data_IF_499850839870
#
_entry.id   IF_499850839870
#
_cell.length_a   1.000
_cell.length_b   1.000
_cell.length_c   1.000
_cell.angle_alpha   90.00
_cell.angle_beta   90.00
_cell.angle_gamma   90.00
#
_symmetry.space_group_name_H-M   'P 1'
#
loop_
_entity.id
_entity.type
_entity.pdbx_description
1 polymer ?
#
# COMPACT_ATOMS: atom_id res chain seq x y z
N UNK A 1 -21.14 -2.71 -0.16
CA UNK A 1 -19.90 -3.32 -0.68
C UNK A 1 -20.20 -4.61 -0.32
N UNK A 2 -19.88 -5.44 -1.29
CA UNK A 2 -19.85 -7.09 -1.44
C UNK A 2 -18.61 -7.53 -1.81
N UNK A 3 -18.88 -8.82 -0.76
CA UNK A 3 -17.21 -9.59 -0.74
C UNK A 3 -17.29 -9.60 1.04
N UNK A 4 -15.81 -10.12 1.07
CA UNK A 4 -15.28 -11.02 2.24
C UNK A 4 -14.00 -10.07 2.53
N UNK A 5 -13.60 -10.09 3.64
CA UNK A 5 -12.72 -9.24 3.75
C UNK A 5 -11.97 -10.03 5.59
N UNK A 6 -11.36 -10.94 5.76
CA UNK A 6 -11.27 -11.70 7.43
C UNK A 6 -9.46 -11.14 7.45
N UNK A 7 -9.56 -10.47 8.62
CA UNK A 7 -8.54 -10.58 8.86
C UNK A 7 -8.12 -11.46 10.44
N UNK A 8 -6.86 -11.85 9.87
CA UNK A 8 -6.31 -13.48 10.71
C UNK A 8 -4.69 -13.40 11.21
N UNK A 9 -4.54 -14.12 11.91
CA UNK A 9 -3.44 -13.89 12.64
C UNK A 9 -2.95 -13.84 14.04
N UNK A 10 -1.83 -14.41 14.38
CA UNK A 10 -1.42 -14.46 16.08
C UNK A 10 -2.22 -15.20 16.56
N UNK A 11 -2.56 -15.06 17.82
CA UNK A 11 -3.13 -15.85 18.52
C UNK A 11 -4.72 -15.23 19.06
N UNK A 12 -5.47 -14.11 18.04
CA UNK A 12 -6.46 -13.85 18.41
C UNK A 12 -7.37 -14.36 17.07
N UNK A 13 -8.57 -13.77 17.42
CA UNK A 13 -9.72 -14.81 16.64
C UNK A 13 -9.85 -14.20 15.40
N UNK A 14 -10.09 -14.51 13.90
CA UNK A 14 -10.26 -13.69 13.11
C UNK A 14 -11.45 -12.77 12.89
N UNK A 15 -11.21 -11.73 12.18
CA UNK A 15 -12.09 -10.53 12.59
C UNK A 15 -12.65 -10.36 10.99
N UNK A 16 -13.99 -10.36 10.68
CA UNK A 16 -14.60 -10.09 9.56
C UNK A 16 -14.72 -8.45 9.10
N UNK A 17 -13.46 -7.82 8.62
CA UNK A 17 -13.77 -6.38 8.87
C UNK A 17 -14.95 -6.07 8.01
N UNK A 18 -15.51 -6.18 6.91
CA UNK A 18 -16.70 -5.53 6.39
C UNK A 18 -18.10 -5.44 7.25
N UNK A 19 -18.29 -6.45 8.30
CA UNK A 19 -19.14 -6.86 8.96
C UNK A 19 -19.33 -6.57 10.54
N UNK A 20 -17.68 -6.12 10.50
CA UNK A 20 -17.78 -5.90 12.23
C UNK A 20 -18.19 -4.61 12.55
N UNK A 21 -18.93 -4.51 13.94
CA UNK A 21 -19.16 -3.39 14.45
C UNK A 21 -18.37 -2.13 14.50
N UNK A 22 -18.14 -1.08 14.20
CA UNK A 22 -17.55 -0.26 14.23
C UNK A 22 -16.51 0.12 15.48
N UNK A 23 -17.23 -0.19 16.52
CA UNK A 23 -16.73 -0.25 18.08
C UNK A 23 -15.52 -1.89 18.30
N UNK A 24 -15.82 -2.70 17.42
CA UNK A 24 -15.11 -3.87 17.71
C UNK A 24 -14.00 -3.38 16.82
N UNK A 25 -13.92 -2.71 15.37
CA UNK A 25 -12.87 -2.55 14.72
C UNK A 25 -12.12 -1.22 15.20
N UNK A 26 -12.78 -0.80 15.80
CA UNK A 26 -11.76 0.18 16.81
C UNK A 26 -11.07 -0.19 17.62
N UNK A 27 -11.42 -1.20 18.53
CA UNK A 27 -10.68 -1.22 19.45
C UNK A 27 -9.85 -2.67 19.90
N UNK A 28 -9.68 -3.39 18.45
CA UNK A 28 -9.74 -4.37 18.36
C UNK A 28 -8.44 -4.31 16.98
N UNK A 29 -8.62 -3.43 15.76
CA UNK A 29 -7.88 -3.42 14.90
C UNK A 29 -7.13 -2.31 14.54
N UNK A 30 -7.99 -1.14 14.10
CA UNK A 30 -7.39 0.23 14.09
C UNK A 30 -6.50 0.46 15.05
N UNK A 31 -4.88 0.37 14.47
CA UNK A 31 -3.67 1.08 15.16
C UNK A 31 -3.26 -0.19 15.70
N UNK A 32 -4.06 -1.06 16.15
CA UNK A 32 -3.82 -2.55 17.02
C UNK A 32 -3.26 -3.69 16.21
N UNK A 33 -4.29 -4.06 15.45
CA UNK A 33 -3.78 -5.14 14.06
C UNK A 33 -3.61 -4.64 12.98
N UNK A 34 -3.77 -3.63 12.46
CA UNK A 34 -3.67 -2.91 11.41
C UNK A 34 -3.27 -1.09 11.47
N UNK A 35 -1.91 -0.64 10.99
CA UNK A 35 -1.65 0.53 10.75
C UNK A 35 -1.51 1.15 9.61
N UNK A 36 -2.41 2.28 8.99
CA UNK A 36 -2.08 3.10 8.19
C UNK A 36 -1.55 3.97 7.89
N UNK A 37 -0.81 4.10 7.16
CA UNK A 37 0.16 5.71 6.77
C UNK A 37 -0.40 6.16 5.43
N UNK A 38 -1.25 6.87 5.32
CA UNK A 38 -1.70 7.70 4.50
C UNK A 38 -1.31 8.90 3.55
N UNK A 39 -2.16 8.54 2.49
CA UNK A 39 -1.21 9.01 1.01
C UNK A 39 -0.82 10.58 1.50
N UNK A 40 -1.65 11.43 2.35
CA UNK A 40 -0.81 12.73 2.61
C UNK A 40 -0.66 13.10 4.00
N UNK A 41 0.67 12.18 4.94
CA UNK A 41 0.59 12.24 6.07
C UNK A 41 0.33 13.68 6.85
N UNK A 42 1.05 15.10 6.00
CA UNK A 42 0.74 16.29 6.99
C UNK A 42 -0.28 17.00 6.52
N UNK A 43 -1.88 16.20 6.34
CA UNK A 43 -3.29 16.26 6.16
C UNK A 43 -4.12 15.25 6.91
N UNK A 44 -3.28 14.36 7.44
CA UNK A 44 -3.98 14.05 8.74
C UNK A 44 -2.99 13.95 10.09
N UNK A 45 -2.10 15.20 10.09
CA UNK A 45 -1.83 15.12 11.38
C UNK A 45 -2.80 16.99 12.08
N UNK A 46 -2.95 16.84 13.04
CA UNK A 46 -3.65 17.80 13.85
C UNK A 46 -2.85 19.18 13.64
N UNK A 47 -3.05 20.26 13.26
CA UNK A 47 -2.50 21.70 12.37
C UNK A 47 -1.69 22.05 13.67
N UNK A 48 -2.77 22.08 15.04
CA UNK A 48 -2.56 22.88 16.30
C UNK A 48 -1.92 22.18 17.03
N UNK A 49 -1.31 21.03 17.25
CA UNK A 49 -0.43 20.08 18.29
C UNK A 49 0.88 19.60 17.65
N UNK A 50 1.89 19.82 18.44
CA UNK A 50 3.08 18.90 17.79
C UNK A 50 3.13 17.73 17.77
N UNK A 51 4.04 17.11 17.35
CA UNK A 51 4.14 15.65 16.85
C UNK A 51 3.93 15.17 18.23
N UNK A 52 5.42 15.69 19.13
CA UNK A 52 5.10 14.74 20.05
C UNK A 52 3.68 14.41 21.09
N UNK A 53 2.91 15.26 20.91
CA UNK A 53 1.56 15.50 21.50
C UNK A 53 0.61 14.65 20.89
N UNK A 54 1.25 14.26 19.68
CA UNK A 54 0.22 13.17 18.97
C UNK A 54 0.48 11.79 19.29
N UNK A 55 1.76 11.81 19.34
CA UNK A 55 2.27 10.57 19.59
C UNK A 55 2.56 10.25 21.10
N UNK A 56 2.21 11.04 21.96
CA UNK A 56 2.13 10.72 23.16
C UNK A 56 0.64 9.74 23.52
N UNK A 57 -0.27 10.92 23.02
CA UNK A 57 -1.66 11.00 22.69
C UNK A 57 -2.17 9.28 22.31
N UNK A 58 -1.82 9.02 21.14
CA UNK A 58 -1.52 7.42 20.75
C UNK A 58 -0.91 6.58 21.45
N UNK A 59 -0.11 6.96 22.27
CA UNK A 59 0.54 6.23 23.03
C UNK A 59 -0.41 5.65 24.11
N UNK A 60 -0.44 6.57 24.88
CA UNK A 60 -2.12 6.37 25.84
C UNK A 60 -2.72 5.53 25.34
N UNK A 61 -3.88 6.00 24.20
CA UNK A 61 -4.73 4.91 24.51
C UNK A 61 -4.32 3.49 24.00
N UNK A 62 -3.13 3.32 23.16
CA UNK A 62 -2.94 2.07 22.96
C UNK A 62 -2.00 1.31 24.07
N UNK A 63 -0.98 2.16 24.69
CA UNK A 63 -0.76 1.45 25.94
C UNK A 63 -0.58 2.17 27.17
N UNK A 64 -2.00 2.42 28.10
CA UNK A 64 -2.16 3.01 28.94
C UNK A 64 -1.20 2.57 30.38
N UNK A 65 -0.50 1.87 30.09
CA UNK A 65 0.40 0.95 31.60
C UNK A 65 1.82 1.79 31.08
N UNK A 66 1.62 2.10 29.94
CA UNK A 66 3.20 2.88 29.34
C UNK A 66 3.74 4.20 30.43
N UNK A 67 4.53 4.13 30.98
CA UNK A 67 4.70 5.78 31.69
C UNK A 67 6.30 6.04 31.55
N UNK A 68 6.55 6.91 31.41
CA UNK A 68 5.90 8.19 30.93
C UNK A 68 5.68 7.65 28.82
N UNK A 69 4.34 8.03 29.08
CA UNK A 69 4.09 8.04 27.46
C UNK A 69 5.10 8.78 26.40
N UNK A 70 6.04 9.82 26.56
CA UNK A 70 6.89 10.28 26.34
C UNK A 70 8.07 9.54 25.95
N UNK A 71 8.64 8.63 26.76
CA UNK A 71 9.77 7.92 25.95
C UNK A 71 9.42 6.57 25.22
N UNK A 72 8.11 5.84 24.71
CA UNK A 72 7.51 5.34 24.14
C UNK A 72 7.34 6.00 23.10
N UNK A 73 6.96 7.51 23.34
CA UNK A 73 6.57 8.58 21.62
C UNK A 73 8.03 8.42 21.39
N UNK A 74 9.49 8.77 22.05
CA UNK A 74 10.30 8.68 21.18
C UNK A 74 10.85 7.84 20.71
N UNK A 75 10.90 6.63 21.30
CA UNK A 75 11.09 5.02 20.90
C UNK A 75 10.71 5.01 19.69
N UNK A 76 9.40 5.18 19.42
CA UNK A 76 8.38 4.76 18.25
C UNK A 76 9.12 5.85 17.01
N UNK A 77 9.07 7.28 17.30
CA UNK A 77 9.72 7.93 16.68
C UNK A 77 11.03 7.64 15.69
N UNK A 78 12.27 7.31 16.86
CA UNK A 78 13.38 7.08 16.34
C UNK A 78 13.38 5.62 15.27
N UNK A 79 12.46 4.67 15.97
CA UNK A 79 12.34 3.26 14.36
C UNK A 79 11.89 3.81 13.47
N UNK A 80 10.93 5.01 13.25
CA UNK A 80 10.50 5.97 11.75
C UNK A 80 11.52 6.65 11.25
N UNK A 81 13.24 6.46 12.00
CA UNK A 81 13.93 7.56 11.53
C UNK A 81 13.83 8.95 11.76
N UNK A 82 13.09 9.83 13.06
CA UNK A 82 12.55 10.78 13.57
C UNK A 82 13.94 11.21 14.56
N UNK A 83 14.65 11.93 14.26
CA UNK A 83 15.25 12.88 15.86
C UNK A 83 13.98 13.27 16.94
N UNK A 84 14.30 13.00 18.15
CA UNK A 84 13.72 13.30 18.67
C UNK A 84 13.24 14.57 19.47
N UNK A 85 14.30 15.36 18.50
CA UNK A 85 14.47 17.39 18.78
C UNK A 85 13.33 17.60 17.79
N UNK A 86 12.88 17.08 17.03
CA UNK A 86 11.62 17.32 16.02
C UNK A 86 10.55 17.18 16.32
N UNK A 87 10.23 16.36 17.13
CA UNK A 87 9.10 16.08 17.38
C UNK A 87 8.37 17.04 18.43
N UNK A 88 9.04 18.26 18.52
CA UNK A 88 8.26 19.45 19.10
C UNK A 88 8.14 20.54 18.38
N UNK A 89 7.93 20.01 17.16
CA UNK A 89 7.60 20.97 15.96
C UNK A 89 6.06 20.90 15.48
N UNK A 90 5.31 21.70 15.26
CA UNK A 90 3.96 21.54 14.58
C UNK A 90 3.96 20.91 13.27
N UNK A 91 2.72 20.70 12.57
CA UNK A 91 2.81 19.80 11.40
C UNK A 91 3.52 21.00 10.28
N UNK A 92 2.82 22.26 10.08
CA UNK A 92 3.29 23.24 9.46
C UNK A 92 5.02 23.53 9.05
N UNK A 93 5.55 23.10 10.56
CA UNK A 93 7.05 23.54 10.57
C UNK A 93 7.88 22.36 9.84
N UNK A 94 7.26 21.02 9.67
CA UNK A 94 7.95 19.49 9.35
C UNK A 94 8.19 19.72 8.03
N UNK A 95 8.98 19.23 7.38
CA UNK A 95 8.94 18.86 6.15
C UNK A 95 8.33 17.94 5.46
N UNK A 96 8.02 17.71 4.51
CA UNK A 96 7.07 16.57 3.61
C UNK A 96 7.67 14.80 4.18
N UNK A 97 8.86 14.71 4.13
CA UNK A 97 9.64 13.43 4.90
C UNK A 97 9.87 13.49 6.26
N UNK A 98 9.82 14.25 7.06
CA UNK A 98 9.09 14.71 8.31
C UNK A 98 8.06 14.20 8.43
N UNK A 99 6.96 14.99 8.00
CA UNK A 99 5.43 14.48 8.41
C UNK A 99 5.12 13.17 8.02
N UNK A 100 5.98 12.49 6.98
CA UNK A 100 5.72 11.15 6.68
C UNK A 100 6.16 10.23 7.88
N UNK A 101 7.00 10.08 8.18
CA UNK A 101 7.82 9.65 9.67
C UNK A 101 6.95 9.99 10.55
N UNK A 102 6.19 11.43 10.84
CA UNK A 102 5.58 11.42 11.85
C UNK A 102 4.34 10.28 11.86
N UNK A 103 3.69 10.43 10.84
CA UNK A 103 2.70 9.60 10.24
C UNK A 103 2.98 7.95 10.35
N UNK A 104 4.40 7.69 9.95
CA UNK A 104 4.51 6.54 10.17
C UNK A 104 4.64 5.68 11.32
N UNK A 105 5.38 6.46 12.40
CA UNK A 105 5.29 6.72 13.76
C UNK A 105 4.26 6.67 14.47
N UNK A 106 3.10 6.89 14.11
CA UNK A 106 1.47 7.02 14.80
C UNK A 106 1.16 5.75 13.96
N UNK A 107 1.08 5.21 13.10
CA UNK A 107 0.48 3.93 12.76
C UNK A 107 1.54 2.74 13.07
N UNK A 108 2.78 2.71 13.80
CA UNK A 108 3.72 1.88 14.65
C UNK A 108 3.61 1.96 16.05
N UNK A 109 2.57 2.82 16.23
CA UNK A 109 2.47 2.85 17.94
C UNK A 109 2.16 1.62 18.70
N UNK A 110 0.87 1.01 17.84
CA UNK A 110 0.12 -0.04 18.74
C UNK A 110 0.88 -1.54 18.07
N UNK A 111 1.86 -1.49 17.55
CA UNK A 111 2.87 -2.83 17.14
C UNK A 111 1.49 -3.63 16.27
N UNK A 112 1.46 -2.72 15.03
CA UNK A 112 0.45 -3.61 14.00
C UNK A 112 1.40 -4.97 13.57
N UNK A 113 0.72 -6.26 13.11
CA UNK A 113 0.48 -6.94 12.20
C UNK A 113 1.15 -6.69 10.46
N UNK A 114 0.24 -5.64 10.41
CA UNK A 114 -0.01 -5.06 8.84
C UNK A 114 -0.04 -3.45 8.82
N UNK A 115 1.09 -3.32 8.06
CA UNK A 115 0.73 -1.71 7.72
C UNK A 115 0.40 -1.34 6.34
N UNK A 116 -0.37 -1.00 6.78
CA UNK A 116 -1.07 -0.25 4.81
C UNK A 116 -0.52 0.71 4.98
N UNK A 117 0.34 1.13 3.99
CA UNK A 117 0.98 2.24 3.23
C UNK A 117 0.51 2.59 1.72
N UNK A 118 -0.42 3.72 2.03
CA UNK A 118 -1.40 4.08 0.36
C UNK A 118 -0.32 5.49 0.02
N UNK A 119 0.49 5.29 -1.52
CA UNK A 119 0.94 5.97 -2.10
C UNK A 119 1.87 6.55 -1.01
N UNK A 120 2.80 6.50 -0.02
CA UNK A 120 3.35 6.48 0.98
C UNK A 120 5.19 7.29 0.08
N UNK A 121 5.55 7.56 -1.05
CA UNK A 121 6.28 7.72 -2.19
C UNK A 121 5.80 9.37 -2.42
N UNK A 122 4.74 9.49 -2.83
CA UNK A 122 4.22 10.52 -3.44
C UNK A 122 4.76 12.10 -2.54
N UNK A 123 5.65 12.56 -3.23
CA UNK A 123 6.17 14.46 -3.48
C UNK A 123 7.22 14.28 -2.62
N UNK A 124 7.71 12.89 -2.52
CA UNK A 124 9.08 12.47 -1.83
C UNK A 124 10.35 12.61 -2.80
N UNK A 125 11.24 13.39 -2.92
CA UNK A 125 12.33 13.00 -3.25
C UNK A 125 13.30 11.61 -3.11
N UNK A 126 14.05 11.67 -4.22
CA UNK A 126 14.48 10.27 -4.09
C UNK A 126 15.34 9.56 -3.00
N UNK A 127 16.09 10.54 -2.13
CA UNK A 127 16.87 10.02 -0.81
C UNK A 127 15.70 9.46 -0.01
N UNK A 128 14.09 10.42 0.08
CA UNK A 128 13.58 10.16 1.24
C UNK A 128 13.13 8.76 0.59
N UNK A 129 13.00 8.59 -0.63
CA UNK A 129 12.05 7.25 -0.80
C UNK A 129 12.72 6.02 -0.46
N UNK A 130 13.89 6.09 -0.84
CA UNK A 130 14.95 5.33 -0.91
C UNK A 130 14.76 4.86 1.04
N UNK A 131 14.64 6.46 1.65
CA UNK A 131 15.06 5.96 3.48
C UNK A 131 13.55 5.21 4.27
N UNK A 132 12.44 5.70 3.02
CA UNK A 132 10.95 5.19 3.57
C UNK A 132 11.47 3.37 3.40
N UNK A 133 11.58 2.95 2.04
CA UNK A 133 11.35 1.43 1.79
C UNK A 133 12.38 1.02 2.46
N UNK A 134 14.00 1.19 2.72
CA UNK A 134 14.09 0.49 4.08
C UNK A 134 13.89 0.29 5.41
N UNK A 135 13.13 1.23 5.75
CA UNK A 135 12.19 1.40 7.02
C UNK A 135 10.77 -0.13 6.51
N UNK A 136 10.21 0.47 5.49
CA UNK A 136 9.59 -0.76 5.54
C UNK A 136 10.40 -2.03 5.14
N UNK A 137 11.15 -2.25 4.64
CA UNK A 137 11.81 -3.69 4.80
C UNK A 137 12.22 -4.01 5.97
N UNK A 138 13.09 -3.26 6.42
CA UNK A 138 12.85 -3.59 8.35
C UNK A 138 11.46 -4.22 8.97
N UNK A 139 10.88 -3.39 8.98
CA UNK A 139 9.40 -4.05 9.05
C UNK A 139 8.66 -5.31 9.04
N UNK A 140 9.29 -5.65 7.50
CA UNK A 140 9.09 -6.75 6.70
C UNK A 140 9.69 -7.59 7.67
N UNK A 141 11.35 -7.82 7.84
CA UNK A 141 12.10 -8.78 8.86
C UNK A 141 11.78 -8.77 10.30
N UNK A 142 11.06 -7.71 10.90
CA UNK A 142 10.29 -7.64 12.32
C UNK A 142 8.94 -8.84 12.04
N UNK A 143 9.00 -9.88 11.27
CA UNK A 143 7.74 -10.24 10.76
C UNK A 143 6.78 -9.45 10.89
N UNK A 144 6.65 -8.84 9.87
CA UNK A 144 4.98 -7.88 10.16
C UNK A 144 4.51 -8.06 8.68
N UNK A 145 3.52 -7.53 8.03
CA UNK A 145 3.13 -7.78 6.77
C UNK A 145 2.75 -6.19 6.59
N UNK A 146 3.42 -5.98 4.91
CA UNK A 146 3.13 -4.39 4.83
C UNK A 146 2.56 -4.64 3.20
N UNK A 147 1.20 -4.23 3.38
CA UNK A 147 0.59 -3.84 1.88
C UNK A 147 0.42 -2.49 1.54
N UNK A 148 1.85 -2.18 0.60
CA UNK A 148 1.74 -0.79 -0.48
C UNK A 148 1.08 -0.77 -1.43
N UNK A 149 0.61 0.30 -1.36
CA UNK A 149 -0.87 0.44 -2.48
C UNK A 149 0.21 1.74 -2.72
N UNK A 150 0.93 1.59 -4.35
CA UNK A 150 1.52 2.68 -5.15
C UNK A 150 1.44 2.56 -6.58
N UNK A 151 1.76 4.00 -8.09
CA UNK A 151 1.86 3.51 -8.83
C UNK A 151 3.37 4.03 -9.06
N UNK A 152 4.23 3.71 -7.87
CA UNK A 152 5.65 3.44 -8.34
C UNK A 152 6.35 2.14 -8.15
N UNK A 153 6.36 1.88 -9.80
CA UNK A 153 6.36 -0.03 -10.31
C UNK A 153 8.18 -0.31 -9.52
N UNK A 154 9.47 1.25 -9.24
CA UNK A 154 10.41 1.22 -8.93
C UNK A 154 10.50 0.66 -6.97
N UNK A 155 9.58 1.08 -6.57
CA UNK A 155 9.45 1.13 -5.19
C UNK A 155 8.71 -0.43 -4.82
N UNK A 156 7.78 -0.87 -5.65
CA UNK A 156 7.15 -1.65 -5.46
C UNK A 156 8.67 -3.15 -6.01
N UNK A 157 9.28 -2.92 -6.86
CA UNK A 157 10.34 -3.96 -7.26
C UNK A 157 11.37 -4.14 -6.04
N UNK A 158 11.56 -2.85 -5.51
CA UNK A 158 12.55 -3.05 -4.32
C UNK A 158 11.96 -3.59 -3.16
N UNK A 159 10.83 -3.91 -2.79
CA UNK A 159 10.45 -4.34 -1.28
C UNK A 159 9.30 -5.47 -1.65
N UNK A 160 8.34 -5.86 -2.46
CA UNK A 160 7.12 -6.31 -2.68
C UNK A 160 7.65 -7.66 -2.86
N UNK A 161 7.33 -8.96 -2.41
CA UNK A 161 7.04 -10.30 -2.57
C UNK A 161 6.10 -10.72 -3.71
N UNK A 162 5.63 -10.25 -3.29
CA UNK A 162 4.21 -10.43 -4.68
C UNK A 162 3.26 -9.07 -4.87
N UNK A 163 3.04 -8.84 -6.10
CA UNK A 163 2.03 -8.02 -7.00
C UNK A 163 0.91 -8.12 -7.35
N UNK A 164 0.03 -7.33 -7.00
CA UNK A 164 -1.54 -7.54 -7.40
C UNK A 164 -1.49 -6.23 -8.53
N UNK A 165 -1.58 -6.22 -9.44
CA UNK A 165 -1.82 -5.30 -10.55
C UNK A 165 -3.44 -5.00 -10.82
N UNK A 166 -4.03 -3.58 -10.27
CA UNK A 166 -5.27 -3.26 -11.02
C UNK A 166 -5.46 -2.71 -11.86
N UNK A 167 -7.04 -2.75 -12.37
CA UNK A 167 -7.11 -2.11 -13.57
C UNK A 167 -8.67 -1.92 -13.69
N UNK A 168 -9.29 -0.70 -13.79
CA UNK A 168 -10.59 0.12 -13.84
C UNK A 168 -11.12 -0.88 -12.50
N UNK A 169 -10.60 -0.81 -11.38
CA UNK A 169 -10.79 -1.08 -9.73
C UNK A 169 -10.93 -2.72 -10.07
N UNK A 170 -10.38 -3.54 -10.34
CA UNK A 170 -10.00 -4.69 -10.50
C UNK A 170 -9.20 -5.02 -10.76
N UNK A 171 -8.45 -6.57 -9.92
CA UNK A 171 -7.23 -7.25 -10.06
C UNK A 171 -7.25 -7.95 -11.86
N UNK A 172 -6.29 -7.66 -12.45
CA UNK A 172 -6.08 -7.92 -13.54
C UNK A 172 -4.91 -9.13 -13.41
N UNK A 173 -4.06 -8.88 -13.19
CA UNK A 173 -2.89 -9.95 -12.42
C UNK A 173 -2.30 -9.86 -11.27
N UNK A 174 -1.92 -11.18 -10.51
CA UNK A 174 -1.76 -11.13 -9.28
C UNK A 174 -0.37 -12.51 -8.92
N UNK A 175 0.62 -12.38 -8.83
CA UNK A 175 1.69 -12.83 -9.08
C UNK A 175 3.34 -12.76 -7.67
N UNK A 176 4.03 -13.22 -7.93
CA UNK A 176 5.45 -12.65 -7.51
C UNK A 176 5.70 -12.01 -7.82
N UNK A 177 6.31 -11.16 -7.24
CA UNK A 177 7.17 -9.50 -7.79
C UNK A 177 8.23 -9.92 -8.96
N UNK A 178 8.84 -10.63 -9.04
CA UNK A 178 9.71 -10.84 -10.13
C UNK A 178 9.34 -11.57 -11.15
N UNK A 179 7.91 -12.36 -11.03
CA UNK A 179 7.18 -12.72 -12.07
C UNK A 179 6.21 -11.45 -12.56
N UNK A 180 5.50 -10.95 -11.65
CA UNK A 180 4.73 -10.03 -12.47
C UNK A 180 5.54 -8.67 -13.43
N UNK A 181 6.77 -8.40 -12.73
CA UNK A 181 7.71 -7.15 -13.14
C UNK A 181 8.85 -7.65 -14.53
N UNK A 182 8.94 -9.16 -14.33
CA UNK A 182 10.19 -9.78 -15.29
C UNK A 182 9.44 -10.64 -16.46
N UNK A 183 8.16 -11.09 -16.57
CA UNK A 183 7.16 -12.01 -17.49
C UNK A 183 5.98 -11.62 -17.40
N UNK A 184 5.62 -10.28 -17.65
CA UNK A 184 4.00 -9.97 -17.17
C UNK A 184 3.05 -10.89 -18.29
N UNK A 185 1.95 -11.11 -17.87
CA UNK A 185 1.25 -11.93 -18.44
C UNK A 185 -0.18 -10.83 -18.98
N UNK A 186 -0.55 -10.19 -18.56
CA UNK A 186 -1.01 -9.02 -18.79
C UNK A 186 -0.91 -8.31 -20.00
N UNK A 187 -1.70 -7.46 -20.98
CA UNK A 187 -1.01 -6.81 -21.78
C UNK A 187 -1.14 -5.58 -20.94
N UNK A 188 -1.96 -5.20 -20.45
CA UNK A 188 -1.81 -3.59 -19.76
C UNK A 188 -0.58 -3.65 -18.79
N UNK A 189 -0.44 -5.18 -17.85
CA UNK A 189 0.97 -5.10 -17.46
C UNK A 189 2.31 -4.62 -17.81
N UNK A 190 2.23 -5.39 -19.21
CA UNK A 190 3.53 -5.22 -20.23
C UNK A 190 3.30 -3.91 -20.61
N UNK A 191 2.24 -3.04 -20.83
CA UNK A 191 2.28 -1.72 -21.20
C UNK A 191 2.85 -1.02 -19.88
N UNK A 192 2.09 -1.06 -18.95
CA UNK A 192 2.94 -0.05 -18.00
C UNK A 192 4.54 -0.14 -17.34
N UNK A 193 4.68 -1.69 -17.62
CA UNK A 193 6.26 -1.57 -18.15
C UNK A 193 7.02 -0.94 -18.93
N UNK A 194 6.73 -1.64 -20.06
CA UNK A 194 7.12 -0.90 -21.37
C UNK A 194 6.93 0.72 -21.18
N UNK A 195 6.45 1.30 -20.81
CA UNK A 195 5.95 2.85 -20.25
C UNK A 195 7.21 3.28 -19.47
N UNK A 196 7.75 2.67 -18.60
CA UNK A 196 8.75 3.15 -17.80
C UNK A 196 10.00 3.52 -18.17
N UNK A 197 10.88 5.00 -17.88
CA UNK A 197 11.82 5.38 -18.27
C UNK A 197 12.97 4.54 -18.79
N UNK A 198 13.40 3.39 -17.58
CA UNK A 198 14.67 2.95 -18.06
C UNK A 198 14.10 1.60 -18.97
N UNK A 199 13.28 1.46 -19.61
CA UNK A 199 12.25 1.02 -20.36
C UNK A 199 12.41 0.79 -21.92
N UNK A 200 11.42 1.24 -22.47
CA UNK A 200 10.83 1.34 -23.77
C UNK A 200 10.42 2.65 -24.08
N UNK A 201 10.03 2.97 -22.96
CA UNK A 201 9.50 4.44 -22.76
C UNK A 201 8.17 4.85 -23.78
N UNK A 202 7.48 3.57 -23.87
CA UNK A 202 6.05 3.61 -24.92
C UNK A 202 4.85 4.04 -24.15
N UNK A 203 3.94 4.61 -23.99
CA UNK A 203 2.87 5.21 -23.06
C UNK A 203 1.47 4.11 -23.89
N UNK A 204 1.07 3.79 -22.86
CA UNK A 204 -0.15 2.69 -23.28
C UNK A 204 -1.46 3.22 -23.97
N UNK A 205 -1.81 2.95 -25.28
CA UNK A 205 -2.13 4.06 -25.94
C UNK A 205 -3.80 3.97 -25.48
N UNK A 206 -4.35 5.50 -25.93
CA UNK A 206 -6.22 5.72 -25.75
C UNK A 206 -5.92 6.26 -24.29
N UNK A 207 -6.95 6.66 -23.71
CA UNK A 207 -7.55 6.60 -22.40
C UNK A 207 -8.19 5.56 -21.43
N UNK A 208 -7.82 5.90 -20.40
CA UNK A 208 -8.14 4.57 -19.20
C UNK A 208 -10.25 5.16 -19.45
N UNK A 209 -10.81 3.98 -19.00
CA UNK A 209 -11.91 4.15 -18.93
C UNK A 209 -12.85 4.76 -17.71
N UNK A 210 -13.75 5.35 -17.68
CA UNK A 210 -14.40 5.98 -16.57
C UNK A 210 -14.76 5.10 -15.77
N UNK A 211 -14.86 4.71 -13.92
CA UNK A 211 -15.51 4.00 -13.30
C UNK A 211 -16.70 3.70 -13.61
N UNK A 212 -17.42 5.15 -13.99
CA UNK A 212 -18.82 5.03 -14.15
C UNK A 212 -19.27 4.58 -15.32
N UNK A 213 -18.59 4.43 -16.30
CA UNK A 213 -19.05 3.89 -17.42
C UNK A 213 -17.78 2.74 -17.94
N UNK A 214 -18.18 1.72 -17.43
CA UNK A 214 -17.13 0.48 -17.88
C UNK A 214 -17.28 -0.19 -19.17
N UNK A 215 -16.48 -0.43 -20.38
CA UNK A 215 -16.68 -0.88 -21.74
C UNK A 215 -17.04 -2.54 -20.96
N UNK A 216 -18.30 -3.07 -22.05
CA UNK A 216 -18.79 -4.58 -21.86
C UNK A 216 -17.49 -5.47 -21.79
N UNK A 217 -17.29 -6.18 -21.29
CA UNK A 217 -16.60 -7.54 -20.64
C UNK A 217 -15.09 -7.21 -20.17
N UNK A 218 -14.19 -7.36 -20.68
CA UNK A 218 -12.41 -6.79 -20.36
C UNK A 218 -12.62 -5.66 -20.63
N UNK A 219 -12.40 -4.60 -19.49
CA UNK A 219 -11.86 -3.02 -19.59
C UNK A 219 -10.72 -2.76 -19.94
N UNK A 220 -10.08 -3.58 -20.71
CA UNK A 220 -8.68 -3.09 -21.09
C UNK A 220 -8.96 -3.71 -22.60
N UNK A 221 -9.91 -4.03 -23.21
CA UNK A 221 -10.16 -4.24 -24.48
C UNK A 221 -9.97 -2.98 -25.64
N UNK A 222 -10.54 -2.13 -25.30
CA UNK A 222 -10.70 -0.57 -26.09
C UNK A 222 -8.95 -0.26 -26.10
N UNK A 223 -7.99 -0.64 -25.62
CA UNK A 223 -6.70 -0.05 -25.75
C UNK A 223 -5.90 -1.53 -25.81
N UNK A 224 -6.50 -2.72 -26.05
CA UNK A 224 -5.70 -4.10 -25.95
C UNK A 224 -5.30 -4.25 -27.59
N UNK A 225 -4.13 -3.97 -28.03
CA UNK A 225 -3.60 -4.63 -29.19
C UNK A 225 -3.51 -6.57 -29.44
N UNK A 226 -4.12 -7.30 -28.33
CA UNK A 226 -4.13 -8.51 -28.33
C UNK A 226 -5.47 -8.84 -27.88
N UNK A 227 -6.52 -7.83 -28.27
CA UNK A 227 -8.00 -8.12 -27.53
C UNK A 227 -8.57 -9.35 -28.69
N UNK A 228 -9.38 -10.46 -28.56
CA UNK A 228 -9.87 -11.37 -29.34
C UNK A 228 -11.61 -11.09 -28.89
N UNK A 229 -12.30 -11.81 -29.79
CA UNK A 229 -14.24 -12.14 -29.60
C UNK A 229 -14.14 -12.05 -28.29
N UNK A 230 -13.44 -13.14 -27.69
CA UNK A 230 -13.77 -13.77 -26.01
C UNK A 230 -13.45 -12.32 -25.07
N UNK A 231 -12.91 -11.70 -25.80
CA UNK A 231 -12.99 -10.52 -25.00
C UNK A 231 -14.08 -9.26 -24.42
N UNK A 232 -15.43 -9.86 -24.94
CA UNK A 232 -16.35 -9.28 -25.20
C UNK A 232 -16.96 -9.43 -23.78
N UNK A 233 -16.90 -10.37 -23.35
CA UNK A 233 -16.85 -11.24 -21.85
C UNK A 233 -15.80 -10.96 -20.97
N UNK A 234 -16.26 -10.77 -19.98
CA UNK A 234 -15.27 -10.50 -18.69
C UNK A 234 -14.55 -11.74 -18.39
N UNK A 235 -12.87 -11.61 -18.46
CA UNK A 235 -12.26 -12.71 -18.04
C UNK A 235 -11.96 -13.11 -16.40
N UNK A 236 -12.27 -13.68 -15.80
CA UNK A 236 -11.93 -14.21 -14.47
C UNK A 236 -10.52 -13.85 -14.64
N UNK A 237 -9.79 -13.96 -12.61
CA UNK A 237 -9.08 -14.20 -12.45
C UNK A 237 -8.38 -15.41 -11.89
N UNK A 238 -7.95 -15.82 -12.99
CA UNK A 238 -7.11 -17.53 -12.86
C UNK A 238 -5.97 -17.80 -12.59
N UNK A 239 -5.53 -18.33 -12.05
CA UNK A 239 -4.37 -19.42 -12.30
C UNK A 239 -3.70 -19.48 -13.33
N UNK A 240 -2.18 -19.06 -13.81
CA UNK A 240 -2.56 -19.12 -15.57
C UNK A 240 -0.85 -20.05 -15.70
N UNK A 241 -0.09 -19.66 -14.36
CA UNK A 241 1.12 -20.60 -14.04
C UNK A 241 0.87 -20.54 -12.58
N UNK A 242 1.55 -21.71 -12.10
CA UNK A 242 1.47 -21.79 -9.90
C UNK A 242 2.21 -20.54 -9.72
N UNK A 243 1.23 -20.31 -8.33
CA UNK A 243 1.15 -18.93 -8.10
C UNK A 243 1.03 -17.43 -8.77
N UNK A 244 0.65 -17.92 -10.21
CA UNK A 244 0.65 -16.10 -11.18
C UNK A 244 -0.69 -16.80 -11.81
N UNK A 245 -1.45 -15.60 -11.30
CA UNK A 245 -2.75 -15.53 -11.94
C UNK A 245 -3.07 -14.29 -13.14
N UNK A 246 -4.20 -14.44 -13.91
CA UNK A 246 -4.23 -13.24 -14.59
C UNK A 246 -6.00 -13.07 -15.16
N UNK A 247 -6.14 -12.29 -15.24
CA UNK A 247 -7.62 -12.05 -16.12
C UNK A 247 -7.35 -11.73 -17.30
N UNK A 248 -7.14 -12.60 -18.42
CA UNK A 248 -6.89 -12.35 -19.86
C UNK A 248 -7.08 -13.88 -20.55
N UNK A 249 -7.79 -13.55 -21.61
CA UNK A 249 -8.23 -14.66 -22.49
C UNK A 249 -6.90 -14.51 -23.56
N UNK A 250 -5.79 -13.93 -23.90
CA UNK A 250 -4.60 -14.24 -24.56
C UNK A 250 -3.46 -13.78 -24.04
N UNK A 251 -2.98 -14.37 -22.59
CA UNK A 251 -1.98 -13.29 -22.35
C UNK A 251 -0.79 -13.39 -22.86
N UNK A 252 0.35 -12.69 -22.59
CA UNK A 252 1.52 -12.34 -22.93
C UNK A 252 2.27 -13.47 -22.76
N UNK A 253 2.35 -14.24 -24.14
CA UNK A 253 3.49 -15.04 -23.94
C UNK A 253 4.57 -15.02 -23.76
N UNK A 254 5.61 -15.51 -22.54
CA UNK A 254 7.00 -15.50 -21.97
C UNK A 254 7.66 -15.58 -23.42
N UNK A 255 8.36 -14.74 -23.56
CA UNK A 255 9.71 -14.89 -24.85
C UNK A 255 10.05 -16.30 -24.76
#
# INVERSE_FOLDING_TARGET
VAGRATLSGGDLPPVELLTAPDQVLARTVRGRRIGLVPQSPAAHLTPVRTARSQLEETVRAHHPGEKPPRVAAERVAVRAGLCPTDLDRYPHELSGGMAQRVATALALVGEPWLLIADEPTTGLDRALVDALLDELRRLIADHRAVLLITHDLAAARRIADRIAVMYAGRFIEVGPAADVLGRPLHPYTRGLIDSLPDRAFMPIPGLPPLLTDLPVGCPFRPRCSRAVPACQHRPSLAEHIAGHAVACYRPCSSP
#
